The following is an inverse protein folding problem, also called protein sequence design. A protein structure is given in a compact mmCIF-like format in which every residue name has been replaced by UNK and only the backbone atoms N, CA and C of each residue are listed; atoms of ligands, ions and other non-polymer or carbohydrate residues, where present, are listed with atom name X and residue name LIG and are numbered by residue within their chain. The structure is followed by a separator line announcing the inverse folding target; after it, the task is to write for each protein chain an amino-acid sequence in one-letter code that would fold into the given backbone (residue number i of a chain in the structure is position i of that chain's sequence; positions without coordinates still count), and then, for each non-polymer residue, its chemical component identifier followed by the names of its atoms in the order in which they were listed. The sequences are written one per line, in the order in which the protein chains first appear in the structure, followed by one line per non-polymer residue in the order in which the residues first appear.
data_IF_649131929345
#
_entry.id   IF_649131929345
#
_cell.length_a   1.000
_cell.length_b   1.000
_cell.length_c   1.000
_cell.angle_alpha   90.00
_cell.angle_beta   90.00
_cell.angle_gamma   90.00
#
_symmetry.space_group_name_H-M   'P 1'
#
loop_
_entity.id
_entity.type
_entity.pdbx_description
1 polymer ?
#
# COMPACT_ATOMS: atom_id res chain seq x y z
N UNK A 1 4.37 3.09 14.55
CA UNK A 1 4.44 2.19 15.47
C UNK A 1 4.36 1.07 14.86
N UNK A 2 4.94 0.34 14.63
CA UNK A 2 4.52 -1.19 13.92
C UNK A 2 2.57 -1.96 14.88
N UNK A 3 2.55 -2.81 13.55
CA UNK A 3 1.38 -3.81 13.99
C UNK A 3 2.18 -4.70 14.52
N UNK A 4 1.17 -5.04 15.83
CA UNK A 4 1.27 -6.14 16.53
C UNK A 4 0.11 -7.16 16.41
N UNK A 5 0.40 -8.58 16.65
CA UNK A 5 -0.92 -9.23 16.95
C UNK A 5 -1.67 -8.86 17.46
N UNK A 6 -2.04 -8.46 18.93
CA UNK A 6 -2.27 -7.95 19.79
C UNK A 6 -3.46 -6.90 18.81
N UNK A 7 -3.31 -6.15 18.10
CA UNK A 7 -3.95 -4.99 17.64
C UNK A 7 -4.27 -5.59 16.30
N UNK A 8 -4.55 -6.85 16.68
CA UNK A 8 -5.65 -7.73 15.50
C UNK A 8 -6.76 -8.58 15.65
N UNK A 9 -7.65 -8.25 15.56
CA UNK A 9 -9.12 -8.81 15.47
C UNK A 9 -8.87 -10.33 15.18
N UNK A 10 -9.46 -11.14 15.77
CA UNK A 10 -9.66 -12.27 15.33
C UNK A 10 -10.70 -12.34 13.92
N UNK A 11 -10.55 -13.33 12.97
CA UNK A 11 -11.26 -13.48 11.59
C UNK A 11 -12.82 -13.23 12.37
N UNK A 12 -13.20 -14.23 12.86
CA UNK A 12 -14.79 -14.13 13.49
C UNK A 12 -15.34 -12.26 14.51
N UNK A 13 -14.26 -12.02 15.01
CA UNK A 13 -14.41 -10.43 15.45
C UNK A 13 -14.46 -9.46 14.31
N UNK A 14 -13.91 -9.48 13.54
CA UNK A 14 -12.97 -9.08 12.31
C UNK A 14 -14.60 -8.84 10.95
N UNK A 15 -14.99 -9.96 11.04
CA UNK A 15 -16.10 -10.22 10.28
C UNK A 15 -17.42 -9.41 10.63
N UNK A 16 -17.64 -9.46 12.15
CA UNK A 16 -18.75 -8.77 12.39
C UNK A 16 -18.44 -7.06 12.18
N UNK A 17 -17.14 -6.96 12.71
CA UNK A 17 -16.99 -5.35 12.97
C UNK A 17 -16.55 -4.72 11.12
N UNK A 18 -16.41 -5.60 10.14
CA UNK A 18 -15.83 -5.22 8.87
C UNK A 18 -16.65 -3.68 8.24
N UNK A 19 -17.46 -3.83 7.97
CA UNK A 19 -18.49 -2.62 7.69
C UNK A 19 -18.03 -1.85 8.43
N UNK A 20 -18.22 -1.81 9.22
CA UNK A 20 -18.04 -0.35 9.95
C UNK A 20 -16.42 0.19 9.99
N UNK A 21 -15.65 -1.00 10.09
CA UNK A 21 -14.23 -0.50 9.93
C UNK A 21 -13.42 -0.39 8.54
N UNK A 22 -14.30 -0.62 7.17
CA UNK A 22 -14.15 -0.41 6.00
C UNK A 22 -14.56 0.51 5.66
N UNK A 23 -15.56 1.11 6.14
CA UNK A 23 -15.93 2.33 6.27
C UNK A 23 -15.39 3.61 6.95
N UNK A 24 -14.86 3.22 7.88
CA UNK A 24 -13.84 4.19 8.81
C UNK A 24 -12.31 4.40 8.13
N UNK A 25 -12.00 2.99 7.25
CA UNK A 25 -10.71 3.63 6.57
C UNK A 25 -10.65 4.21 5.03
N UNK A 26 -11.94 3.95 4.32
CA UNK A 26 -12.17 4.64 2.90
C UNK A 26 -12.57 6.22 3.60
N UNK A 27 -13.00 6.58 4.41
CA UNK A 27 -13.40 7.78 5.08
C UNK A 27 -11.93 8.82 5.26
N UNK A 28 -11.02 8.13 6.18
CA UNK A 28 -9.97 8.09 6.41
C UNK A 28 -8.97 8.39 5.07
N UNK A 29 -8.85 7.23 3.84
CA UNK A 29 -7.84 7.13 2.64
C UNK A 29 -8.16 8.47 1.78
N UNK A 30 -9.50 9.81 1.94
CA UNK A 30 -9.67 10.21 1.42
C UNK A 30 -8.83 11.59 1.45
N UNK A 31 -8.37 11.69 2.87
CA UNK A 31 -7.83 12.67 2.87
C UNK A 31 -6.04 12.43 2.81
N UNK A 32 -5.62 11.10 2.75
CA UNK A 32 -4.43 10.73 2.35
C UNK A 32 -3.71 10.24 0.94
N UNK A 33 -4.81 10.55 0.17
CA UNK A 33 -4.32 10.14 -1.34
C UNK A 33 -4.24 11.06 -2.02
N UNK A 34 -3.24 11.32 -2.91
CA UNK A 34 -2.85 12.07 -3.72
C UNK A 34 -2.85 11.92 -5.25
N UNK A 35 -3.49 12.51 -5.89
CA UNK A 35 -3.71 12.40 -7.56
C UNK A 35 -2.45 12.58 -8.20
N UNK A 36 -1.30 12.21 -9.31
CA UNK A 36 -0.53 12.84 -9.57
C UNK A 36 -0.81 12.72 -11.51
N UNK A 37 -1.39 13.72 -11.90
CA UNK A 37 -1.93 13.59 -13.45
C UNK A 37 -3.24 12.69 -13.15
N UNK A 38 -3.70 11.78 -14.19
CA UNK A 38 -4.92 11.65 -14.30
C UNK A 38 -4.73 9.73 -13.71
N UNK A 39 -3.67 9.06 -13.74
CA UNK A 39 -3.71 7.55 -14.04
C UNK A 39 -2.98 7.16 -12.85
N UNK A 40 -2.32 8.14 -12.05
CA UNK A 40 -1.42 7.87 -10.73
C UNK A 40 -2.12 8.24 -9.70
N UNK A 41 -2.07 7.89 -8.87
CA UNK A 41 -2.67 7.80 -7.34
C UNK A 41 -1.11 7.68 -6.23
N UNK A 42 -1.07 8.42 -5.28
CA UNK A 42 -0.09 7.70 -3.92
C UNK A 42 -1.35 7.85 -2.83
N UNK A 43 -1.44 6.59 -2.42
CA UNK A 43 -1.97 6.54 -1.02
C UNK A 43 -1.30 6.64 -0.30
N UNK A 44 -0.95 7.19 1.13
CA UNK A 44 0.24 7.86 1.64
C UNK A 44 -0.55 6.54 3.00
N UNK A 45 0.01 5.98 3.47
CA UNK A 45 -0.45 4.61 4.74
C UNK A 45 -0.22 5.07 5.78
N UNK A 46 -0.53 5.00 6.26
CA UNK A 46 -0.43 4.77 8.31
C UNK A 46 -0.92 3.06 8.84
N UNK A 47 -1.01 3.37 10.48
CA UNK A 47 -1.47 2.10 10.48
C UNK A 47 -2.77 1.93 10.84
N UNK A 48 -3.54 2.35 10.45
CA UNK A 48 -4.94 2.54 10.08
C UNK A 48 -5.18 1.74 8.99
N UNK A 49 -4.46 2.31 7.61
CA UNK A 49 -4.69 1.66 6.34
C UNK A 49 -3.98 0.53 6.10
N UNK A 50 -2.46 0.15 7.18
CA UNK A 50 -2.28 -0.80 6.87
C UNK A 50 -3.02 -2.01 7.55
N UNK A 51 -3.11 -1.71 9.08
CA UNK A 51 -3.84 -3.18 9.85
C UNK A 51 -4.96 -2.83 9.34
N UNK A 52 -5.66 -2.05 8.18
CA UNK A 52 -6.64 -2.94 7.47
C UNK A 52 -6.72 -3.73 6.28
N UNK A 53 -5.22 -4.03 5.59
CA UNK A 53 -5.20 -4.28 4.77
C UNK A 53 -4.64 -6.02 5.48
N UNK A 54 -3.25 -5.60 5.97
CA UNK A 54 -3.70 -6.84 6.98
C UNK A 54 -4.82 -8.06 7.64
N UNK A 55 -5.41 -6.99 7.84
CA UNK A 55 -7.18 -7.81 8.40
C UNK A 55 -8.16 -8.43 6.96
N UNK A 56 -8.21 -7.60 5.92
CA UNK A 56 -8.54 -8.35 4.54
C UNK A 56 -7.77 -9.22 4.15
N UNK A 57 -6.73 -9.52 4.30
CA UNK A 57 -5.53 -10.75 4.02
C UNK A 57 -5.79 -12.00 4.69
N UNK A 58 -5.85 -11.75 5.94
CA UNK A 58 -6.08 -12.91 6.91
C UNK A 58 -7.46 -13.24 6.48
N UNK A 59 -8.50 -12.20 6.68
CA UNK A 59 -10.13 -13.09 5.95
C UNK A 59 -9.81 -13.38 4.76
N UNK A 60 -9.23 -12.95 4.11
CA UNK A 60 -9.68 -13.79 2.34
C UNK A 60 -8.70 -15.10 2.50
N UNK A 61 -7.87 -15.08 2.85
CA UNK A 61 -6.74 -15.71 2.98
C UNK A 61 -7.25 -17.02 3.84
N UNK A 62 -8.13 -16.56 5.14
CA UNK A 62 -8.67 -17.31 6.05
C UNK A 62 -7.64 -17.63 7.46
N UNK A 63 -6.56 -16.77 6.88
CA UNK A 63 -5.23 -17.06 8.30
C UNK A 63 -5.71 -16.65 9.22
N UNK A 64 -5.10 -17.78 10.22
CA UNK A 64 -5.46 -17.87 12.12
C UNK A 64 -4.38 -18.14 12.38
N UNK A 65 -3.53 -18.99 12.13
CA UNK A 65 -2.28 -19.56 12.48
C UNK A 65 -1.68 -18.42 12.80
N UNK A 66 -0.75 -18.87 13.72
CA UNK A 66 0.33 -17.44 14.66
C UNK A 66 1.74 -17.24 13.61
N UNK A 67 2.22 -18.35 12.77
CA UNK A 67 3.11 -18.53 11.78
C UNK A 67 2.69 -17.57 10.94
N UNK A 68 1.57 -17.83 10.50
CA UNK A 68 0.89 -17.47 8.83
C UNK A 68 0.56 -15.64 8.76
N UNK A 69 0.18 -15.58 10.58
CA UNK A 69 -0.06 -14.12 10.57
C UNK A 69 1.06 -13.14 10.71
N UNK A 70 2.18 -13.74 11.80
CA UNK A 70 3.28 -12.78 11.78
C UNK A 70 3.32 -13.02 10.13
N UNK A 71 3.46 -13.85 8.92
CA UNK A 71 3.89 -13.66 7.24
C UNK A 71 3.31 -12.16 7.16
N UNK A 72 2.09 -12.25 7.42
CA UNK A 72 1.33 -10.99 7.02
C UNK A 72 1.85 -9.62 7.76
N UNK A 73 2.15 -9.96 8.88
CA UNK A 73 2.46 -8.56 9.44
C UNK A 73 4.06 -7.56 9.26
N UNK A 74 5.01 -9.54 8.84
CA UNK A 74 6.23 -9.07 8.05
C UNK A 74 6.42 -8.01 6.81
N UNK A 75 5.03 -8.73 6.09
CA UNK A 75 5.28 -8.39 4.67
C UNK A 75 4.36 -6.60 4.62
N UNK A 76 3.65 -6.27 5.80
CA UNK A 76 3.22 -4.95 5.49
C UNK A 76 3.62 -3.85 6.83
N UNK A 77 4.22 -4.07 7.72
CA UNK A 77 4.96 -3.65 8.75
C UNK A 77 5.56 -2.63 8.11
N UNK A 78 6.66 -2.64 6.55
CA UNK A 78 7.33 -2.09 6.25
C UNK A 78 6.68 -0.65 5.81
N UNK A 79 5.53 -0.83 5.54
CA UNK A 79 4.54 0.23 5.07
C UNK A 79 3.92 0.93 5.82
N UNK A 80 4.44 0.99 7.63
CA UNK A 80 4.28 1.68 8.28
C UNK A 80 5.02 2.68 9.06
N UNK A 81 4.87 4.21 8.31
CA UNK A 81 5.60 4.80 8.61
C UNK A 81 6.29 4.94 10.19
N UNK A 82 7.89 5.21 10.53
CA UNK A 82 8.34 4.83 11.59
C UNK A 82 8.44 5.97 12.22
N UNK A 83 8.22 7.77 11.96
CA UNK A 83 8.76 8.71 11.90
C UNK A 83 9.75 10.12 11.70
N UNK A 84 10.04 8.87 10.91
CA UNK A 84 11.12 9.57 10.05
C UNK A 84 11.09 9.46 8.25
N UNK A 85 10.19 8.73 7.99
CA UNK A 85 10.08 8.91 6.63
C UNK A 85 8.35 8.77 6.72
N UNK A 86 7.66 9.41 5.18
CA UNK A 86 6.76 8.79 4.44
C UNK A 86 6.49 7.41 3.80
N UNK A 87 5.54 6.78 3.90
CA UNK A 87 5.78 5.34 3.38
C UNK A 87 3.81 5.68 2.16
N UNK A 88 4.43 5.28 1.45
CA UNK A 88 2.86 5.31 0.36
C UNK A 88 2.76 4.16 -0.95
N UNK A 89 1.66 3.79 -1.11
CA UNK A 89 1.21 2.77 -1.82
C UNK A 89 1.28 3.49 -3.62
N UNK A 90 2.26 3.85 -4.53
CA UNK A 90 1.49 3.87 -5.78
C UNK A 90 0.66 3.17 -6.48
N UNK A 91 -0.57 3.77 -7.38
CA UNK A 91 -1.45 3.49 -7.66
C UNK A 91 -1.49 3.52 -9.20
N UNK A 92 -1.28 2.68 -10.27
CA UNK A 92 -1.48 3.26 -11.21
C UNK A 92 -2.71 2.60 -12.37
N UNK A 93 -3.55 3.61 -12.66
CA UNK A 93 -4.82 2.93 -12.28
C UNK A 93 -5.85 3.46 -14.12
N UNK A 94 -5.55 2.09 -14.95
CA UNK A 94 -6.39 2.40 -16.09
C UNK A 94 -7.44 1.03 -16.21
N UNK A 95 -8.87 1.57 -16.45
CA UNK A 95 -10.15 1.00 -16.74
C UNK A 95 -9.67 -0.27 -17.24
N UNK A 96 -9.58 -0.18 -18.70
CA UNK A 96 -9.20 -0.40 -19.75
C UNK A 96 -8.41 -1.84 -19.70
N UNK A 97 -8.26 -3.56 -19.43
CA UNK A 97 -7.38 -3.97 -19.13
C UNK A 97 -6.03 -4.22 -20.17
N UNK A 98 -6.61 -4.14 -21.59
CA UNK A 98 -5.54 -4.21 -22.57
C UNK A 98 -4.83 -2.71 -22.57
N UNK A 99 -5.46 -1.64 -22.47
CA UNK A 99 -5.00 -0.42 -22.11
C UNK A 99 -3.84 -0.45 -21.21
N UNK A 100 -4.28 -1.02 -20.22
CA UNK A 100 -3.42 -1.45 -19.09
C UNK A 100 -2.12 -1.64 -19.40
N UNK A 101 -2.38 -2.78 -19.90
CA UNK A 101 -1.09 -3.62 -19.96
C UNK A 101 0.18 -3.09 -20.75
N UNK A 102 -0.62 -2.15 -21.61
CA UNK A 102 -0.05 -1.19 -23.08
C UNK A 102 0.73 -0.15 -22.61
N UNK A 103 0.04 0.48 -21.20
CA UNK A 103 0.79 1.45 -20.82
C UNK A 103 1.76 1.22 -19.57
N UNK A 104 1.27 0.03 -18.48
CA UNK A 104 2.37 -0.61 -17.86
C UNK A 104 3.88 -1.10 -18.21
N UNK A 105 3.75 -1.73 -19.85
CA UNK A 105 4.89 -1.45 -20.89
C UNK A 105 5.70 0.26 -21.11
N UNK A 106 4.85 0.91 -21.15
CA UNK A 106 5.70 2.24 -21.16
C UNK A 106 5.58 2.86 -19.82
N UNK A 107 5.34 2.60 -18.97
CA UNK A 107 5.50 3.52 -17.72
C UNK A 107 6.70 2.51 -16.83
N UNK A 108 7.56 1.38 -17.32
CA UNK A 108 8.55 1.37 -16.81
C UNK A 108 9.45 2.35 -16.17
N UNK A 109 9.71 1.90 -14.84
CA UNK A 109 10.42 2.78 -14.22
C UNK A 109 10.09 4.07 -13.51
N UNK A 110 8.75 4.05 -13.58
CA UNK A 110 7.89 5.51 -13.25
C UNK A 110 8.08 5.66 -11.60
N UNK A 111 8.17 4.90 -10.70
CA UNK A 111 8.14 4.51 -9.56
C UNK A 111 9.22 5.21 -9.10
N UNK A 112 10.43 5.76 -10.29
CA UNK A 112 11.67 6.03 -9.84
C UNK A 112 11.82 7.61 -10.11
N UNK A 113 10.44 7.90 -10.85
CA UNK A 113 10.60 9.48 -10.99
C UNK A 113 9.90 10.35 -9.89
N UNK A 114 9.04 9.60 -9.04
CA UNK A 114 8.41 10.12 -7.74
C UNK A 114 9.72 10.75 -7.08
N UNK A 115 9.36 12.15 -6.55
CA UNK A 115 9.62 12.61 -5.52
C UNK A 115 9.11 14.02 -4.87
N UNK A 116 9.47 13.85 -3.63
CA UNK A 116 8.48 15.35 -3.05
C UNK A 116 9.69 16.16 -2.53
N UNK A 117 8.57 17.69 -1.90
CA UNK A 117 9.91 18.72 -1.95
C UNK A 117 8.77 19.16 -0.85
N UNK A 118 9.16 19.22 0.24
CA UNK A 118 8.99 20.55 1.25
C UNK A 118 9.67 21.94 0.93
N UNK A 119 8.78 22.88 1.22
CA UNK A 119 9.36 24.60 1.14
C UNK A 119 10.29 24.90 1.73
N UNK A 120 11.51 25.48 0.82
CA UNK A 120 12.88 26.05 1.79
C UNK A 120 13.50 24.41 1.68
N UNK A 121 13.09 23.27 1.53
CA UNK A 121 13.98 21.99 1.41
C UNK A 121 14.65 21.57 0.27
N UNK A 122 15.64 20.49 0.00
CA UNK A 122 16.29 19.92 -1.26
C UNK A 122 14.93 19.09 -1.58
N UNK A 123 14.57 18.43 -3.11
CA UNK A 123 13.65 17.51 -3.20
C UNK A 123 14.38 15.72 -2.35
N UNK A 124 13.72 15.07 -1.83
CA UNK A 124 13.51 13.57 -2.01
C UNK A 124 13.11 12.87 -2.62
N UNK A 125 13.80 11.55 -3.36
CA UNK A 125 13.00 10.56 -4.50
C UNK A 125 12.56 9.78 -3.16
N UNK A 126 11.58 9.23 -4.04
CA UNK A 126 11.42 7.75 -3.52
C UNK A 126 12.61 6.78 -3.91
N UNK A 127 12.35 5.90 -2.52
CA UNK A 127 13.07 4.69 -2.52
C UNK A 127 11.57 3.34 -3.03
N UNK A 128 11.45 2.64 -4.14
CA UNK A 128 10.88 1.82 -4.54
C UNK A 128 10.85 0.73 -4.31
N UNK A 129 9.99 -0.49 -4.15
CA UNK A 129 9.65 -1.94 -3.94
C UNK A 129 11.37 -2.09 -3.34
N UNK A 130 11.51 -1.70 -2.02
CA UNK A 130 13.02 -2.09 -1.42
C UNK A 130 12.30 -3.77 -0.74
N UNK A 131 11.18 -3.96 -1.06
CA UNK A 131 10.96 -5.52 0.16
C UNK A 131 10.29 -6.14 -0.98
N UNK A 132 10.29 -5.98 -2.46
CA UNK A 132 10.12 -6.84 -3.51
C UNK A 132 10.78 -7.20 -4.16
N UNK A 133 11.08 -8.63 -4.35
CA UNK A 133 12.33 -9.12 -5.40
C UNK A 133 11.67 -9.51 -6.90
N UNK A 134 11.12 -8.27 -7.61
CA UNK A 134 10.18 -7.91 -8.78
C UNK A 134 10.93 -6.99 -9.66
N UNK A 135 11.72 -7.58 -10.55
CA UNK A 135 11.75 -7.16 -11.71
C UNK A 135 11.49 -7.89 -13.00
N UNK A 136 10.53 -8.42 -13.87
CA UNK A 136 10.32 -9.11 -14.74
C UNK A 136 10.31 -8.06 -15.89
N UNK A 137 11.33 -8.47 -16.61
CA UNK A 137 12.02 -7.90 -18.34
C UNK A 137 11.12 -7.16 -19.11
N UNK A 138 9.82 -7.70 -18.91
CA UNK A 138 8.52 -7.44 -19.90
C UNK A 138 7.86 -6.30 -19.38
N UNK A 139 7.27 -5.92 -18.39
CA UNK A 139 6.51 -5.14 -17.38
C UNK A 139 6.34 -4.31 -15.94
N UNK A 140 6.03 -3.28 -16.01
CA UNK A 140 6.19 -2.75 -14.35
C UNK A 140 4.78 -3.18 -13.81
N UNK A 141 4.71 -3.17 -12.99
CA UNK A 141 3.66 -3.45 -11.65
C UNK A 141 2.53 -2.05 -11.79
N UNK A 142 1.07 -2.43 -11.66
CA UNK A 142 0.28 -1.49 -11.16
C UNK A 142 0.21 -0.55 -9.39
N UNK A 143 1.01 -1.60 -8.84
CA UNK A 143 1.35 -1.09 -7.34
C UNK A 143 2.96 -1.30 -7.12
N UNK A 144 3.16 -0.21 -6.32
CA UNK A 144 4.50 0.00 -6.13
C UNK A 144 4.25 0.62 -4.78
N UNK A 145 5.10 0.45 -3.79
CA UNK A 145 5.49 0.77 -2.80
C UNK A 145 6.73 1.62 -2.57
N UNK A 146 6.39 2.45 -1.79
CA UNK A 146 6.87 4.02 -1.52
C UNK A 146 7.66 4.54 -0.47
#
# INVERSE_FOLDING_TARGET
MPIRRESLLSLEAYARERDAFRARVIEHKKRRSVHLGQHVRLQFEDELTIRYQVQEMLRIERIFEEEGIAGELEAYNPLVPDGTNWKATMLIEYPDAEERKRMLGLLRGIERGVWVQVAGHARVKAIADEDLDRETEEKTSSVHFL
#
